data_IF_492355165487
#
_entry.id   IF_492355165487
#
_cell.length_a   1.000
_cell.length_b   1.000
_cell.length_c   1.000
_cell.angle_alpha   90.00
_cell.angle_beta   90.00
_cell.angle_gamma   90.00
#
_symmetry.space_group_name_H-M   'P 1'
#
loop_
_entity.id
_entity.type
_entity.pdbx_description
1 polymer ?
#
# COMPACT_ATOMS: atom_id res chain seq x y z
N UNK A 1 0.41 -5.23 -24.08
CA UNK A 1 0.49 -3.87 -23.35
C UNK A 1 2.40 -4.63 -22.54
N UNK A 2 2.49 -2.97 -22.27
CA UNK A 2 4.14 -3.23 -21.22
C UNK A 2 3.96 -3.87 -20.14
N UNK A 3 4.47 -5.36 -19.92
CA UNK A 3 4.56 -5.61 -18.64
C UNK A 3 5.41 -4.60 -17.56
N UNK A 4 4.61 -4.63 -16.63
CA UNK A 4 5.22 -3.63 -15.23
C UNK A 4 6.07 -4.91 -14.29
N UNK A 5 6.99 -4.79 -13.94
CA UNK A 5 7.53 -5.72 -12.83
C UNK A 5 7.33 -5.54 -11.78
N UNK A 6 7.16 -6.77 -11.37
CA UNK A 6 6.59 -6.69 -9.67
C UNK A 6 7.29 -7.41 -9.09
N UNK A 7 7.80 -6.83 -7.46
CA UNK A 7 8.43 -7.38 -6.76
C UNK A 7 7.83 -8.65 -6.03
N UNK A 8 8.71 -9.54 -5.67
CA UNK A 8 8.04 -10.58 -4.76
C UNK A 8 7.75 -10.14 -3.28
N UNK A 9 6.75 -10.36 -2.66
CA UNK A 9 6.65 -10.11 -1.30
C UNK A 9 5.97 -11.80 -0.48
N UNK A 10 6.10 -10.91 0.63
CA UNK A 10 5.57 -12.40 1.85
C UNK A 10 7.02 -12.04 2.98
N UNK A 11 6.87 -12.95 3.88
CA UNK A 11 7.56 -13.44 5.09
C UNK A 11 8.24 -14.78 5.43
N UNK A 12 9.81 -14.62 5.97
CA UNK A 12 9.53 -16.06 6.52
C UNK A 12 9.36 -16.26 7.99
N UNK A 13 8.95 -17.58 8.16
CA UNK A 13 8.34 -17.78 9.41
C UNK A 13 9.62 -18.60 9.97
N UNK A 14 9.83 -18.56 11.02
CA UNK A 14 10.81 -19.28 12.24
C UNK A 14 10.25 -19.84 12.85
N UNK A 15 9.46 -21.47 13.19
CA UNK A 15 8.97 -22.31 14.40
C UNK A 15 9.48 -22.21 15.53
N UNK A 16 8.88 -22.44 16.55
CA UNK A 16 9.42 -22.87 18.03
C UNK A 16 10.27 -24.22 17.84
N UNK A 17 9.77 -25.28 16.87
CA UNK A 17 10.19 -26.19 16.43
C UNK A 17 11.47 -26.41 15.14
N UNK A 18 12.33 -24.76 15.47
CA UNK A 18 12.92 -24.67 14.00
C UNK A 18 13.11 -25.42 12.53
N UNK A 19 11.40 -25.14 12.21
CA UNK A 19 11.11 -25.31 11.26
C UNK A 19 11.11 -23.78 10.73
N UNK A 20 11.65 -23.75 9.19
CA UNK A 20 11.70 -22.71 8.35
C UNK A 20 10.95 -22.46 7.65
N UNK A 21 9.89 -21.72 7.22
CA UNK A 21 8.67 -21.51 6.15
C UNK A 21 8.48 -20.42 5.50
N UNK A 22 8.85 -20.80 3.93
CA UNK A 22 9.20 -19.21 3.36
C UNK A 22 7.46 -19.18 2.94
N UNK A 23 6.80 -18.09 3.02
CA UNK A 23 5.61 -17.80 2.28
C UNK A 23 5.78 -16.50 1.66
N UNK A 24 6.46 -16.48 -0.05
CA UNK A 24 6.57 -15.96 -0.38
C UNK A 24 5.79 -15.68 -1.92
N UNK A 25 5.01 -14.58 -1.92
CA UNK A 25 4.34 -14.11 -2.92
C UNK A 25 4.39 -13.55 -4.82
N UNK A 26 4.04 -13.34 -5.66
CA UNK A 26 4.36 -12.35 -6.71
C UNK A 26 3.10 -12.03 -7.41
N UNK A 27 2.80 -10.93 -7.41
CA UNK A 27 1.61 -10.28 -8.44
C UNK A 27 1.74 -10.45 -9.69
N UNK A 28 0.59 -10.50 -10.33
CA UNK A 28 0.81 -10.29 -11.83
C UNK A 28 1.65 -9.09 -12.13
N UNK A 29 2.62 -8.93 -13.70
CA UNK A 29 2.79 -8.38 -14.43
C UNK A 29 2.34 -7.65 -15.27
N UNK A 30 1.11 -8.17 -15.18
CA UNK A 30 -0.42 -7.74 -16.06
C UNK A 30 -0.97 -6.85 -15.31
N UNK A 31 -1.51 -5.25 -15.94
CA UNK A 31 -1.99 -4.50 -14.30
C UNK A 31 -3.14 -5.13 -13.94
N UNK A 32 -4.14 -4.64 -14.98
CA UNK A 32 -6.19 -5.78 -14.78
C UNK A 32 -5.80 -6.43 -13.83
N UNK A 33 -4.89 -7.52 -13.80
CA UNK A 33 -4.60 -9.10 -13.02
C UNK A 33 -4.57 -8.48 -12.08
N UNK A 34 -3.44 -7.58 -11.70
CA UNK A 34 -2.27 -7.58 -10.51
C UNK A 34 -3.81 -6.19 -10.08
N UNK A 35 -4.13 -5.72 -10.17
CA UNK A 35 -4.92 -5.04 -9.70
C UNK A 35 -6.31 -5.62 -8.78
N UNK A 36 -6.87 -6.85 -9.69
CA UNK A 36 -7.70 -7.41 -9.65
C UNK A 36 -7.13 -8.20 -8.30
N UNK A 37 -5.98 -9.19 -8.29
CA UNK A 37 -5.43 -9.82 -7.37
C UNK A 37 -5.29 -8.80 -5.49
N UNK A 38 -4.61 -7.53 -5.94
CA UNK A 38 -4.43 -6.28 -4.91
C UNK A 38 -5.65 -6.28 -4.42
N UNK A 39 -6.73 -6.12 -5.04
CA UNK A 39 -8.32 -6.10 -4.55
C UNK A 39 -8.87 -7.68 -3.56
N UNK A 40 -8.88 -8.69 -4.31
CA UNK A 40 -9.34 -9.89 -3.26
C UNK A 40 -8.51 -10.21 -2.19
N UNK A 41 -7.30 -9.70 -2.21
CA UNK A 41 -6.30 -9.70 -0.88
C UNK A 41 -6.72 -8.98 -0.31
N UNK A 42 -6.63 -7.77 -0.41
CA UNK A 42 -7.65 -6.84 0.48
C UNK A 42 -8.78 -6.86 1.04
N UNK A 43 -9.91 -7.70 0.18
CA UNK A 43 -11.19 -7.67 0.95
C UNK A 43 -11.02 -8.69 1.92
N UNK A 44 -10.30 -10.21 1.59
CA UNK A 44 -9.98 -11.00 2.67
C UNK A 44 -9.48 -10.99 3.83
N UNK A 45 -8.82 -10.09 3.67
CA UNK A 45 -8.01 -9.60 4.95
C UNK A 45 -9.02 -8.18 5.82
N UNK A 46 -9.56 -7.44 5.25
CA UNK A 46 -10.49 -6.47 5.32
C UNK A 46 -11.64 -7.46 6.04
N UNK A 47 -12.25 -8.18 5.45
CA UNK A 47 -13.56 -9.10 6.01
C UNK A 47 -13.07 -9.61 6.87
N UNK A 48 -11.67 -10.55 7.28
CA UNK A 48 -11.13 -10.81 8.28
C UNK A 48 -10.91 -9.52 9.49
N UNK A 49 -10.63 -8.40 9.31
CA UNK A 49 -10.72 -7.38 10.56
C UNK A 49 -11.90 -6.63 10.98
N UNK A 50 -12.49 -6.45 10.07
CA UNK A 50 -14.25 -5.93 9.98
C UNK A 50 -15.46 -6.92 9.43
N UNK A 51 -15.35 -8.16 10.29
CA UNK A 51 -16.95 -8.77 10.02
C UNK A 51 -18.12 -8.51 9.96
N UNK A 52 -18.35 -7.00 10.44
CA UNK A 52 -19.37 -6.79 10.65
C UNK A 52 -20.11 -6.03 9.57
N UNK A 53 -18.97 -5.16 8.89
CA UNK A 53 -18.71 -4.64 7.49
C UNK A 53 -18.24 -5.04 6.64
N UNK A 54 -18.24 -7.12 6.19
CA UNK A 54 -17.56 -7.47 5.45
C UNK A 54 -18.08 -6.89 3.99
N UNK A 55 -17.33 -7.63 2.97
CA UNK A 55 -17.90 -7.23 1.73
C UNK A 55 -18.37 -8.90 1.01
N UNK A 56 -19.37 -8.90 0.12
CA UNK A 56 -19.48 -10.41 -0.41
C UNK A 56 -19.13 -10.18 -1.64
N UNK A 57 -18.47 -9.32 -2.55
CA UNK A 57 -18.17 -9.57 -3.52
C UNK A 57 -17.25 -8.20 -3.77
N UNK A 58 -16.24 -8.41 -4.95
CA UNK A 58 -15.60 -7.16 -6.02
C UNK A 58 -15.86 -8.07 -7.28
N UNK A 59 -16.45 -6.84 -8.05
CA UNK A 59 -16.41 -6.76 -9.44
C UNK A 59 -15.57 -5.74 -10.22
N UNK A 60 -14.67 -6.31 -11.31
CA UNK A 60 -13.68 -5.33 -12.40
C UNK A 60 -14.96 -4.14 -12.75
N UNK A 61 -15.16 -3.36 -13.18
CA UNK A 61 -15.77 -1.94 -13.85
C UNK A 61 -15.21 -1.93 -15.12
N UNK A 62 -16.27 -2.65 -16.07
CA UNK A 62 -16.26 -2.47 -17.67
C UNK A 62 -14.80 -1.57 -18.62
N UNK A 63 -15.20 -0.39 -18.02
CA UNK A 63 -14.54 1.20 -18.41
C UNK A 63 -15.38 1.85 -18.36
N UNK A 64 -14.92 2.49 -16.55
CA UNK A 64 -15.09 3.75 -16.75
C UNK A 64 -14.04 4.24 -15.47
N UNK A 65 -14.03 5.44 -14.99
CA UNK A 65 -12.91 5.97 -14.02
C UNK A 65 -12.82 5.32 -13.09
N UNK A 66 -13.32 4.04 -12.72
CA UNK A 66 -13.36 3.13 -11.39
C UNK A 66 -12.81 1.57 -11.71
N UNK A 67 -12.30 1.36 -10.92
CA UNK A 67 -11.18 0.18 -11.09
C UNK A 67 -12.23 -1.15 -10.50
N UNK A 68 -12.99 -0.89 -9.68
CA UNK A 68 -14.08 -1.48 -8.81
C UNK A 68 -14.93 -1.44 -8.12
N UNK A 69 -16.43 -2.33 -8.07
CA UNK A 69 -17.21 -2.19 -7.23
C UNK A 69 -17.07 -3.14 -6.40
N UNK A 70 -17.02 -2.80 -4.63
CA UNK A 70 -17.55 -3.74 -3.76
C UNK A 70 -18.61 -3.68 -3.14
N UNK A 71 -19.22 -5.07 -3.29
CA UNK A 71 -20.42 -5.10 -2.83
C UNK A 71 -21.03 -5.68 -1.45
N UNK A 72 -21.62 -5.10 -0.22
CA UNK A 72 -22.07 -5.87 1.21
C UNK A 72 -23.41 -5.36 0.95
N UNK A 73 -23.64 -5.99 2.36
CA UNK A 73 -24.85 -5.80 3.03
C UNK A 73 -26.20 -4.57 2.42
N UNK A 74 -26.31 -3.93 1.89
CA UNK A 74 -27.05 -2.44 2.00
C UNK A 74 -25.70 -1.34 1.36
N UNK A 75 -24.97 -2.02 0.97
CA UNK A 75 -24.21 -1.09 0.50
C UNK A 75 -22.85 -1.48 -0.97
N UNK A 76 -22.53 -0.06 -1.88
CA UNK A 76 -22.02 -0.78 -3.00
C UNK A 76 -20.77 0.76 -2.80
N UNK A 77 -19.68 0.57 -3.10
CA UNK A 77 -18.35 1.24 -3.35
C UNK A 77 -17.41 1.31 -4.07
N UNK A 78 -17.38 1.97 -5.17
CA UNK A 78 -16.46 2.32 -6.05
C UNK A 78 -14.99 2.27 -6.09
N UNK A 79 -14.61 1.43 -6.02
CA UNK A 79 -12.93 1.35 -5.44
C UNK A 79 -12.03 2.08 -6.39
N UNK A 80 -11.18 2.75 -6.28
CA UNK A 80 -10.05 3.24 -7.12
C UNK A 80 -8.62 2.33 -6.54
N UNK A 81 -7.72 2.14 -7.14
CA UNK A 81 -6.02 1.26 -6.70
C UNK A 81 -5.39 1.61 -6.98
N UNK A 82 -4.34 1.73 -6.53
CA UNK A 82 -2.81 2.79 -6.76
C UNK A 82 -1.83 1.76 -5.92
N UNK A 83 -1.01 1.75 -7.01
CA UNK A 83 0.77 1.54 -6.20
C UNK A 83 1.53 2.17 -5.83
N UNK A 84 1.90 2.17 -4.45
CA UNK A 84 3.19 2.85 -3.94
C UNK A 84 4.47 2.45 -4.18
N UNK A 85 4.97 2.48 -5.31
CA UNK A 85 6.50 1.99 -5.55
C UNK A 85 7.81 2.61 -4.99
N UNK A 86 8.50 1.50 -4.04
CA UNK A 86 9.60 2.17 -3.99
C UNK A 86 10.66 3.10 -4.24
N UNK A 87 11.05 3.33 -5.71
CA UNK A 87 11.44 4.06 -6.23
C UNK A 87 11.19 5.20 -6.03
N UNK A 88 9.73 5.45 -5.33
CA UNK A 88 9.48 7.23 -5.19
C UNK A 88 10.78 7.44 -3.91
N UNK A 89 11.43 6.80 -3.28
CA UNK A 89 12.23 7.49 -2.19
C UNK A 89 13.23 6.30 -1.92
N UNK A 90 14.07 5.25 -2.62
CA UNK A 90 15.00 4.73 -2.90
C UNK A 90 16.24 5.05 -4.15
N UNK A 91 16.96 5.29 -4.01
CA UNK A 91 18.41 5.81 -4.79
C UNK A 91 19.14 4.89 -4.77
N UNK A 92 20.06 4.69 -5.86
CA UNK A 92 21.46 4.05 -6.15
C UNK A 92 22.27 4.58 -5.35
N UNK A 93 23.05 4.24 -5.09
CA UNK A 93 24.30 4.56 -3.79
C UNK A 93 25.60 5.07 -4.85
N UNK A 94 25.93 5.92 -5.16
CA UNK A 94 27.30 5.58 -5.71
C UNK A 94 28.58 4.59 -4.71
N UNK A 95 29.52 4.55 -5.11
CA UNK A 95 30.07 3.48 -4.51
C UNK A 95 31.45 4.10 -3.81
N UNK A 96 31.56 5.54 -3.87
CA UNK A 96 32.06 6.73 -2.72
C UNK A 96 31.54 6.61 -1.80
N UNK A 97 30.04 6.83 -2.00
CA UNK A 97 28.83 7.30 -0.97
C UNK A 97 29.00 6.09 -0.05
N UNK A 98 28.70 4.45 -0.91
CA UNK A 98 29.09 3.38 0.18
C UNK A 98 30.44 3.32 0.90
N UNK A 99 31.11 3.58 0.95
CA UNK A 99 32.85 3.31 1.60
C UNK A 99 33.02 4.48 2.54
N UNK A 100 32.11 5.72 2.29
CA UNK A 100 31.78 6.60 3.69
C UNK A 100 30.84 6.15 4.66
N UNK A 101 29.86 5.30 4.40
CA UNK A 101 28.94 5.06 5.17
C UNK A 101 28.22 6.14 5.51
N UNK A 102 27.90 7.00 5.33
CA UNK A 102 27.03 8.60 5.53
C UNK A 102 25.71 8.44 5.35
N UNK A 103 25.00 7.05 5.54
CA UNK A 103 23.57 6.99 5.03
C UNK A 103 23.11 6.66 6.83
N UNK A 104 21.31 6.55 6.77
CA UNK A 104 21.41 6.52 7.70
C UNK A 104 20.21 4.79 7.46
N UNK A 105 20.02 5.11 6.56
CA UNK A 105 18.93 3.48 5.79
C UNK A 105 19.13 3.05 4.23
N UNK A 106 19.13 2.07 4.50
CA UNK A 106 19.81 1.34 2.71
C UNK A 106 19.04 0.42 2.85
N UNK A 107 18.50 -0.05 1.63
CA UNK A 107 17.91 -1.40 1.01
C UNK A 107 18.69 -2.73 0.14
N UNK A 108 19.19 -3.29 0.55
CA UNK A 108 19.47 -4.45 -0.91
C UNK A 108 18.44 -4.62 -2.03
N UNK A 109 18.67 -4.37 -3.18
CA UNK A 109 18.27 -4.38 -4.43
C UNK A 109 18.34 -6.29 -5.19
N UNK A 110 19.63 -6.43 -4.91
CA UNK A 110 20.46 -7.21 -5.75
C UNK A 110 21.39 -7.88 -5.12
N UNK A 111 21.83 -9.12 -4.74
CA UNK A 111 22.54 -9.60 -4.21
C UNK A 111 24.12 -9.46 -4.20
N UNK A 112 24.84 -9.28 -3.97
CA UNK A 112 26.89 -8.47 -4.00
C UNK A 112 26.36 -7.32 -4.70
N UNK A 113 25.17 -6.81 -5.10
CA UNK A 113 24.96 -4.94 -5.67
C UNK A 113 25.54 -4.46 -3.94
N UNK A 114 25.72 -2.85 -4.48
CA UNK A 114 25.70 -1.89 -3.74
C UNK A 114 24.52 -1.68 -3.21
N UNK A 115 23.97 -1.56 -2.36
CA UNK A 115 22.74 -1.24 -1.42
C UNK A 115 22.38 0.42 -1.88
N UNK A 116 20.66 0.22 -1.73
CA UNK A 116 20.03 1.62 -2.62
C UNK A 116 20.12 2.25 -1.27
N UNK A 117 20.22 3.95 -0.97
CA UNK A 117 19.75 4.62 0.54
C UNK A 117 18.23 4.74 0.03
N UNK A 118 17.79 4.70 1.13
CA UNK A 118 16.11 5.40 1.45
C UNK A 118 16.04 6.42 2.23
N UNK A 119 15.92 7.95 1.33
CA UNK A 119 15.30 9.16 1.91
C UNK A 119 13.87 8.89 2.10
N UNK A 120 14.56 9.15 3.91
CA UNK A 120 13.26 9.25 4.78
C UNK A 120 11.81 10.29 4.83
N UNK A 121 12.63 11.38 4.13
CA UNK A 121 11.34 12.32 4.21
C UNK A 121 10.67 12.18 2.87
N UNK A 122 11.62 11.89 1.74
CA UNK A 122 10.10 11.38 0.30
C UNK A 122 9.57 10.49 1.02
N UNK A 123 9.82 9.15 1.80
CA UNK A 123 9.56 7.73 2.06
C UNK A 123 7.95 8.58 2.90
N UNK A 124 8.63 9.25 3.88
CA UNK A 124 7.31 9.44 4.84
C UNK A 124 6.41 10.46 4.30
N UNK A 125 6.76 10.94 3.20
CA UNK A 125 5.57 12.11 1.98
C UNK A 125 5.44 10.87 0.81
N UNK A 126 5.80 9.96 0.60
CA UNK A 126 5.42 9.28 -0.73
C UNK A 126 4.14 8.78 -0.74
N UNK A 127 2.99 8.28 0.27
CA UNK A 127 2.09 7.67 0.63
C UNK A 127 0.66 9.06 0.17
N UNK A 128 1.04 10.30 0.77
CA UNK A 128 0.47 11.53 0.73
C UNK A 128 0.54 12.01 -0.86
N UNK A 129 1.51 11.61 -1.58
CA UNK A 129 1.97 12.31 -3.02
C UNK A 129 1.55 11.10 -3.37
N UNK A 130 1.43 10.31 -3.27
CA UNK A 130 0.17 8.95 -4.25
C UNK A 130 -1.15 9.91 -4.08
N UNK A 131 -2.07 9.66 -2.69
CA UNK A 131 -2.93 9.98 -2.57
C UNK A 131 -3.43 11.54 -3.72
N UNK A 132 -2.79 12.37 -3.40
CA UNK A 132 -2.67 13.52 -3.81
C UNK A 132 -2.55 13.55 -5.85
N UNK A 133 -1.71 12.68 -6.08
CA UNK A 133 -1.76 12.54 -7.71
C UNK A 133 -3.55 11.42 -8.12
N UNK A 134 -3.51 10.63 -7.00
CA UNK A 134 -5.14 10.36 -7.64
C UNK A 134 -6.42 10.84 -7.47
N UNK A 135 -6.69 11.91 -6.48
CA UNK A 135 -7.46 13.18 -5.93
C UNK A 135 -7.08 13.80 -7.34
N UNK A 136 -6.35 14.36 -7.88
CA UNK A 136 -6.37 15.34 -8.90
C UNK A 136 -7.06 14.96 -10.23
N UNK A 137 -7.08 13.44 -10.19
CA UNK A 137 -7.82 12.76 -11.48
C UNK A 137 -9.19 13.18 -11.34
N UNK A 138 -9.70 13.78 -10.74
CA UNK A 138 -11.25 14.21 -10.34
C UNK A 138 -12.48 13.12 -10.63
N UNK A 139 -12.31 12.09 -10.10
CA UNK A 139 -13.14 10.74 -10.35
C UNK A 139 -14.77 11.57 -10.11
N UNK A 140 -15.57 10.50 -11.33
CA UNK A 140 -17.18 10.78 -11.19
C UNK A 140 -17.43 9.82 -9.81
N UNK A 141 -18.44 10.45 -9.13
CA UNK A 141 -18.79 9.52 -8.08
C UNK A 141 -20.16 9.18 -8.71
N UNK A 142 -20.77 7.99 -8.23
CA UNK A 142 -22.29 7.23 -8.45
C UNK A 142 -23.00 7.69 -7.75
N UNK A 143 -24.25 8.29 -7.98
CA UNK A 143 -25.28 8.59 -6.88
C UNK A 143 -25.34 7.70 -6.04
N UNK A 144 -24.90 7.97 -4.46
CA UNK A 144 -25.66 6.88 -3.47
C UNK A 144 -24.36 5.94 -3.35
N UNK A 145 -23.13 6.24 -3.78
CA UNK A 145 -21.92 5.26 -3.78
C UNK A 145 -20.89 5.77 -2.97
N UNK A 146 -20.36 5.00 -2.00
CA UNK A 146 -18.84 5.66 -1.40
C UNK A 146 -18.17 5.17 -2.60
N UNK A 147 -16.80 6.45 -2.89
CA UNK A 147 -15.61 6.38 -2.99
C UNK A 147 -14.66 6.21 -2.40
N UNK A 148 -14.04 5.10 -2.28
CA UNK A 148 -12.97 4.50 -1.76
C UNK A 148 -11.35 4.19 -2.76
N UNK A 149 -10.39 4.97 -2.33
CA UNK A 149 -9.02 4.58 -2.93
C UNK A 149 -8.16 3.53 -1.82
N UNK A 150 -7.38 2.52 -2.36
CA UNK A 150 -6.62 1.50 -1.75
C UNK A 150 -5.30 1.62 -2.61
N UNK A 151 -4.21 2.21 -1.62
CA UNK A 151 -3.03 2.50 -1.67
C UNK A 151 -2.55 0.95 -1.57
N UNK A 152 -1.53 0.45 -2.16
CA UNK A 152 -1.26 -0.75 -1.67
C UNK A 152 0.50 -0.66 -2.21
N UNK A 153 1.29 -1.65 -1.61
CA UNK A 153 2.77 -1.77 -1.38
C UNK A 153 3.19 -3.09 -1.84
N UNK A 154 4.25 -3.83 -2.55
CA UNK A 154 4.98 -4.64 -2.40
C UNK A 154 6.07 -4.68 -1.40
N UNK A 155 6.65 -3.23 -1.02
CA UNK A 155 7.81 -2.92 -0.61
C UNK A 155 7.22 -3.23 0.87
N UNK A 156 8.03 -4.40 1.61
CA UNK A 156 8.13 -4.78 3.08
C UNK A 156 8.99 -3.84 4.10
N UNK A 157 9.63 -2.77 3.37
CA UNK A 157 9.65 -1.66 4.07
C UNK A 157 9.18 -0.34 4.36
N UNK A 158 8.17 -0.29 3.67
CA UNK A 158 7.18 0.68 3.62
C UNK A 158 5.49 0.11 4.70
N UNK A 159 6.21 0.71 6.03
CA UNK A 159 5.17 0.29 7.38
C UNK A 159 4.65 1.34 7.52
N UNK A 160 3.30 0.59 7.69
CA UNK A 160 2.41 1.84 8.42
C UNK A 160 2.31 1.48 9.55
N UNK A 161 2.11 0.65 10.34
CA UNK A 161 2.11 0.38 11.98
C UNK A 161 3.65 -0.84 12.50
N UNK A 162 4.28 -0.37 13.36
CA UNK A 162 5.06 -1.25 13.86
C UNK A 162 5.21 -1.71 15.33
N UNK A 163 5.71 -2.53 15.94
CA UNK A 163 6.06 -2.80 17.25
C UNK A 163 7.36 -1.92 17.80
N UNK A 164 7.30 -1.17 19.00
CA UNK A 164 8.79 -0.91 19.54
C UNK A 164 8.49 -1.00 20.73
N UNK A 165 9.10 -1.32 21.90
CA UNK A 165 8.98 -1.77 23.11
C UNK A 165 8.47 -2.24 24.03
N UNK A 166 7.30 -3.08 23.31
CA UNK A 166 6.46 -4.02 23.51
C UNK A 166 4.31 -3.25 23.18
N UNK A 167 4.65 -2.02 22.49
CA UNK A 167 3.83 -1.28 21.71
C UNK A 167 3.78 -0.92 20.52
N UNK A 168 2.15 -1.24 19.89
CA UNK A 168 2.02 -0.69 18.62
C UNK A 168 2.47 0.56 18.40
N UNK A 169 2.72 1.16 17.39
CA UNK A 169 3.46 2.36 17.22
C UNK A 169 3.06 2.47 15.54
N UNK A 170 2.83 4.05 15.64
CA UNK A 170 1.84 4.72 13.78
C UNK A 170 3.57 5.06 13.46
N UNK A 171 3.36 4.62 11.93
CA UNK A 171 4.78 4.96 11.30
C UNK A 171 4.59 6.56 11.25
N UNK A 172 6.18 7.63 10.62
CA UNK A 172 5.79 9.00 10.80
C UNK A 172 5.29 8.70 9.78
N UNK A 173 5.42 8.35 7.98
CA UNK A 173 5.25 7.95 7.16
C UNK A 173 3.29 8.62 7.07
N UNK A 174 2.89 7.55 7.98
CA UNK A 174 0.99 7.61 7.90
C UNK A 174 0.62 8.53 8.90
N UNK A 175 1.35 9.35 9.78
CA UNK A 175 1.18 10.36 10.70
C UNK A 175 1.65 11.70 9.85
N UNK A 176 2.28 11.23 8.92
CA UNK A 176 2.45 13.06 7.82
C UNK A 176 1.37 12.74 7.00
N UNK A 177 0.89 11.58 6.17
CA UNK A 177 -0.11 11.68 5.47
C UNK A 177 -1.85 11.82 6.25
N UNK A 178 -1.69 11.60 7.20
CA UNK A 178 -3.12 11.74 8.05
C UNK A 178 -2.89 13.79 8.07
N UNK A 179 -1.89 13.40 8.91
CA UNK A 179 -1.94 15.08 8.82
C UNK A 179 -1.71 16.30 7.85
N UNK A 180 -1.60 15.71 6.91
CA UNK A 180 -1.64 16.83 5.41
C UNK A 180 -3.07 16.50 4.82
N UNK A 181 -3.82 15.32 5.09
CA UNK A 181 -4.79 15.08 4.98
C UNK A 181 -6.18 16.19 5.10
N UNK A 182 -5.86 15.95 6.88
CA UNK A 182 -6.76 17.01 7.75
C UNK A 182 -6.54 18.86 7.18
N UNK A 183 -5.57 18.55 6.58
CA UNK A 183 -5.41 20.35 6.29
C UNK A 183 -6.07 20.76 4.98
N UNK A 184 -6.57 19.28 4.25
CA UNK A 184 -7.57 19.67 2.93
C UNK A 184 -8.71 19.75 2.64
N UNK A 185 -9.72 20.72 2.42
CA UNK A 185 -10.43 21.53 1.88
C UNK A 185 -12.17 20.33 1.65
N UNK A 186 -11.17 19.36 0.89
CA UNK A 186 -11.79 17.91 -0.04
C UNK A 186 -11.17 16.66 0.15
N UNK A 187 -10.99 15.87 0.62
CA UNK A 187 -10.50 15.21 0.26
C UNK A 187 -10.60 14.12 -1.13
N UNK A 188 -12.09 14.29 -1.44
CA UNK A 188 -12.77 13.59 -2.79
C UNK A 188 -13.05 12.16 -2.09
N UNK A 189 -12.12 11.28 -1.71
CA UNK A 189 -12.58 9.73 -1.46
C UNK A 189 -13.17 9.93 0.61
N UNK A 190 -14.39 8.90 0.61
CA UNK A 190 -14.58 8.97 1.73
C UNK A 190 -13.64 8.08 2.69
N UNK A 191 -13.26 6.76 2.22
CA UNK A 191 -12.00 6.61 2.79
C UNK A 191 -10.66 6.20 2.42
N UNK A 192 -9.82 6.27 2.70
CA UNK A 192 -8.23 5.97 2.01
C UNK A 192 -7.71 5.00 2.74
N UNK A 193 -7.44 3.53 2.28
CA UNK A 193 -7.11 2.28 2.99
C UNK A 193 -5.45 1.87 2.35
N UNK A 194 -4.84 1.68 3.07
CA UNK A 194 -3.46 1.34 2.55
C UNK A 194 -2.96 -0.30 3.29
N UNK A 195 -2.45 -0.70 2.39
CA UNK A 195 -2.07 -2.39 2.07
C UNK A 195 -0.61 -2.70 1.92
N UNK A 196 -0.11 -3.46 3.11
CA UNK A 196 1.38 -4.14 2.71
C UNK A 196 0.83 -5.28 1.86
N UNK A 197 0.21 -5.84 1.47
CA UNK A 197 -0.30 -7.25 1.51
C UNK A 197 -0.03 -8.52 2.50
N UNK A 198 0.51 -7.72 3.59
CA UNK A 198 1.45 -9.22 4.57
C UNK A 198 0.18 -8.72 5.59
N UNK A 199 0.16 -7.84 6.46
CA UNK A 199 -0.46 -7.20 7.49
C UNK A 199 -2.23 -6.95 6.68
N UNK A 200 -2.88 -6.43 8.36
CA UNK A 200 -3.95 -6.31 7.96
C UNK A 200 -4.01 -4.94 7.33
N UNK A 201 -5.30 -4.37 6.68
CA UNK A 201 -5.52 -2.96 5.97
C UNK A 201 -5.54 -1.93 6.78
N UNK A 202 -4.80 -0.86 6.44
CA UNK A 202 -5.15 0.43 7.57
C UNK A 202 -5.12 1.39 6.89
N UNK A 203 -6.73 1.95 8.09
CA UNK A 203 -6.94 3.13 7.43
C UNK A 203 -6.17 4.16 7.32
N UNK A 204 -6.09 5.13 6.72
CA UNK A 204 -5.57 6.69 6.21
C UNK A 204 -6.29 7.55 6.30
N UNK A 205 -7.56 7.71 6.30
CA UNK A 205 -8.65 8.49 6.07
C UNK A 205 -9.55 7.67 6.14
N UNK A 206 -11.25 8.48 6.98
CA UNK A 206 -10.67 9.33 8.00
C UNK A 206 -9.71 8.65 9.37
N UNK A 207 -9.29 9.48 9.50
CA UNK A 207 -8.57 9.40 10.65
C UNK A 207 -9.15 8.79 11.64
N UNK A 208 -8.89 7.71 12.35
CA UNK A 208 -9.40 6.33 13.41
C UNK A 208 -9.01 7.59 14.72
#
# INVERSE_FOLDING_TARGET
MPKKPTEAYGYIAFSKSGKVEKHMDLLSSDKPIQEQQVAEIFIAAYNQAFPETAFDECRPLPENDQDFVLLGPGREIDLQITELVSRAYTFEMTREEYDRCDWKVATQKEYGGIPWRIDTDKRDAALFAQITKKQAKRYARTAGRDLWLLVFTTDGLYETEYYSAGSLRTSAALNFTRDNLKKQTSVGFENIWFTNLQTRPVLVWPAA
#
